data_IF_939483181619
#
_entry.id   IF_939483181619
#
_cell.length_a   1.000
_cell.length_b   1.000
_cell.length_c   1.000
_cell.angle_alpha   90.00
_cell.angle_beta   90.00
_cell.angle_gamma   90.00
#
_symmetry.space_group_name_H-M   'P 1'
#
loop_
_entity.id
_entity.type
_entity.pdbx_description
1 polymer ?
#
# COMPACT_ATOMS: atom_id res chain seq x y z
N UNK A 1 -23.76 19.23 -1.78
CA UNK A 1 -23.18 17.91 -2.71
C UNK A 1 -23.85 16.62 -2.18
N UNK A 2 -24.19 15.44 -3.21
CA UNK A 2 -24.35 13.98 -3.09
C UNK A 2 -23.78 13.40 -2.38
N UNK A 3 -23.74 12.88 -1.44
CA UNK A 3 -22.36 11.64 -0.84
C UNK A 3 -22.59 10.42 -1.56
N UNK A 4 -22.16 9.34 -1.75
CA UNK A 4 -21.66 8.31 -1.76
C UNK A 4 -21.43 7.57 -1.31
N UNK A 5 -20.39 7.94 -0.08
CA UNK A 5 -19.65 7.14 0.96
C UNK A 5 -19.80 7.32 2.30
N UNK A 6 -20.21 6.29 2.85
CA UNK A 6 -20.27 6.57 4.47
C UNK A 6 -19.06 6.37 5.14
N UNK A 7 -18.59 7.40 5.96
CA UNK A 7 -16.80 8.11 6.16
C UNK A 7 -16.98 6.86 7.40
N UNK A 8 -18.06 7.84 8.44
CA UNK A 8 -18.05 7.05 9.62
C UNK A 8 -18.38 5.69 9.80
N UNK A 9 -19.22 5.14 8.88
CA UNK A 9 -19.17 3.42 8.89
C UNK A 9 -17.46 2.75 8.44
N UNK A 10 -17.01 3.42 7.77
CA UNK A 10 -15.60 2.85 7.23
C UNK A 10 -14.71 2.96 8.07
N UNK A 11 -14.36 4.42 8.91
CA UNK A 11 -13.34 4.22 10.52
C UNK A 11 -14.09 3.37 11.33
N UNK A 12 -15.35 3.24 11.71
CA UNK A 12 -15.34 1.47 12.66
C UNK A 12 -15.30 0.69 12.06
N UNK A 13 -15.96 -0.05 10.87
CA UNK A 13 -15.92 -1.28 10.56
C UNK A 13 -14.20 -1.62 9.92
N UNK A 14 -13.50 -0.56 9.22
CA UNK A 14 -12.10 -0.93 9.22
C UNK A 14 -11.58 -1.16 10.62
N UNK A 15 -11.33 -0.29 11.58
CA UNK A 15 -11.03 -0.16 12.62
C UNK A 15 -11.25 -1.72 13.84
N UNK A 16 -12.49 -2.70 13.45
CA UNK A 16 -13.10 -3.94 13.85
C UNK A 16 -12.32 -4.87 12.98
N UNK A 17 -12.23 -5.02 11.76
CA UNK A 17 -11.95 -5.71 10.99
C UNK A 17 -10.17 -5.79 11.19
N UNK A 18 -9.24 -4.93 11.98
CA UNK A 18 -7.89 -5.05 12.28
C UNK A 18 -8.01 -5.28 13.52
N UNK A 19 -8.82 -5.21 14.80
CA UNK A 19 -8.76 -5.49 15.66
C UNK A 19 -9.12 -7.23 15.53
N UNK A 20 -10.24 -7.80 14.83
CA UNK A 20 -10.08 -9.16 14.33
C UNK A 20 -9.17 -9.89 14.04
N UNK A 21 -8.12 -9.39 13.03
CA UNK A 21 -7.50 -9.98 12.38
C UNK A 21 -5.82 -9.90 13.29
N UNK A 22 -6.17 -9.08 14.52
CA UNK A 22 -4.48 -9.12 15.04
C UNK A 22 -5.11 -10.27 16.58
N UNK A 23 -6.60 -10.23 16.66
CA UNK A 23 -7.12 -11.71 17.46
C UNK A 23 -6.43 -13.18 16.76
N UNK A 24 -6.79 -13.30 15.20
CA UNK A 24 -6.55 -14.01 14.76
C UNK A 24 -4.84 -14.94 14.82
N UNK A 25 -3.80 -13.63 14.74
CA UNK A 25 -2.36 -13.97 15.01
C UNK A 25 -1.97 -14.09 16.71
N UNK A 26 -2.57 -14.65 17.78
CA UNK A 26 -1.75 -14.56 18.84
C UNK A 26 -1.66 -13.06 19.69
N UNK A 27 -2.10 -11.86 19.00
CA UNK A 27 -2.43 -10.76 19.57
C UNK A 27 -1.57 -9.97 18.63
N UNK A 28 -0.57 -10.40 17.54
CA UNK A 28 0.45 -9.34 17.04
C UNK A 28 -0.09 -9.35 15.17
N UNK A 29 -0.21 -8.57 14.98
CA UNK A 29 -0.06 -8.39 13.86
C UNK A 29 0.43 -7.31 12.84
N UNK A 30 1.71 -7.87 11.85
CA UNK A 30 2.43 -6.59 11.15
C UNK A 30 1.53 -6.25 9.92
N UNK A 31 0.93 -4.98 10.20
CA UNK A 31 0.51 -4.31 8.59
C UNK A 31 1.14 -3.77 8.14
N UNK A 32 0.93 -4.14 6.87
CA UNK A 32 1.55 -3.60 5.47
C UNK A 32 0.74 -1.89 5.34
N UNK A 33 1.08 -1.03 5.77
CA UNK A 33 0.21 0.06 5.23
C UNK A 33 0.58 0.60 3.37
N UNK A 34 -0.04 0.35 2.59
CA UNK A 34 -0.38 0.68 1.01
C UNK A 34 -0.75 2.01 0.37
N UNK A 35 -0.19 2.78 -0.29
CA UNK A 35 -0.98 4.41 -1.04
C UNK A 35 -0.74 5.40 0.18
N UNK A 36 -1.30 6.78 -0.27
CA UNK A 36 -1.07 7.81 0.75
C UNK A 36 -1.62 7.14 1.84
N UNK A 37 -1.11 7.80 3.14
CA UNK A 37 -1.64 7.76 4.25
C UNK A 37 -2.21 9.59 4.66
N UNK A 38 -1.37 10.01 4.32
CA UNK A 38 -2.11 11.34 4.71
C UNK A 38 -2.83 12.60 3.07
N UNK A 39 -3.21 12.79 3.19
CA UNK A 39 -4.15 14.23 1.83
C UNK A 39 -4.32 13.00 0.56
N UNK A 40 -5.54 11.52 1.44
CA UNK A 40 -5.44 11.07 0.02
C UNK A 40 -7.02 11.18 -0.93
N UNK A 41 -6.17 12.46 -1.57
CA UNK A 41 -7.28 13.20 -2.22
C UNK A 41 -7.67 12.25 -3.36
N UNK A 42 -7.35 11.49 -3.81
CA UNK A 42 -7.56 10.50 -5.10
C UNK A 42 -9.14 9.81 -4.50
N UNK A 43 -8.70 9.41 -2.94
CA UNK A 43 -9.93 8.47 -3.00
C UNK A 43 -11.30 9.19 -2.64
N UNK A 44 -11.23 10.77 -1.91
CA UNK A 44 -12.31 11.85 -1.62
C UNK A 44 -12.67 12.06 -2.71
N UNK A 45 -12.05 11.94 -4.27
CA UNK A 45 -12.85 12.34 -5.59
C UNK A 45 -13.64 11.38 -5.80
N UNK A 46 -13.15 10.36 -5.74
CA UNK A 46 -13.66 8.81 -6.48
C UNK A 46 -14.96 8.20 -5.65
N UNK A 47 -14.76 8.51 -4.45
CA UNK A 47 -16.16 8.35 -3.28
C UNK A 47 -16.07 9.57 -2.60
N UNK A 48 -16.92 9.99 -3.02
CA UNK A 48 -17.65 11.27 -2.32
C UNK A 48 -17.94 10.94 -1.08
N UNK A 49 -17.74 11.60 0.13
CA UNK A 49 -17.73 11.27 1.02
C UNK A 49 -16.66 10.58 2.02
N UNK A 50 -15.99 9.92 1.24
CA UNK A 50 -14.88 9.89 2.00
C UNK A 50 -13.54 10.95 2.00
N UNK A 51 -12.94 10.99 3.54
CA UNK A 51 -12.30 12.21 3.30
C UNK A 51 -10.39 12.05 3.73
N UNK A 52 -10.11 12.85 3.46
CA UNK A 52 -8.59 12.26 3.05
C UNK A 52 -7.50 12.01 4.43
N UNK A 53 -8.07 12.26 5.37
CA UNK A 53 -7.56 12.09 6.58
C UNK A 53 -8.03 10.67 7.13
N UNK A 54 -9.05 9.79 6.55
CA UNK A 54 -10.30 8.94 6.87
C UNK A 54 -9.45 7.78 7.22
N UNK A 55 -7.92 7.26 6.97
CA UNK A 55 -6.87 6.19 7.36
C UNK A 55 -6.62 6.29 8.28
N UNK A 56 -5.98 7.78 8.57
CA UNK A 56 -5.27 8.32 10.30
C UNK A 56 -5.94 8.23 11.16
N UNK A 57 -7.61 8.63 10.37
CA UNK A 57 -8.49 8.97 11.98
C UNK A 57 -9.17 8.07 12.16
N UNK A 58 -8.93 6.68 11.24
CA UNK A 58 -8.93 4.81 11.33
C UNK A 58 -8.19 4.61 12.65
N UNK A 59 -6.64 4.75 11.72
CA UNK A 59 -5.41 4.28 12.79
C UNK A 59 -5.54 5.30 13.99
N UNK A 60 -5.43 6.10 14.26
CA UNK A 60 -6.08 7.20 15.93
C UNK A 60 -6.68 6.04 16.59
N UNK A 61 -7.87 5.40 16.16
CA UNK A 61 -8.59 4.30 16.84
C UNK A 61 -7.78 3.21 17.42
N UNK A 62 -6.82 2.68 16.83
CA UNK A 62 -5.76 2.20 17.36
C UNK A 62 -4.59 2.00 17.71
N UNK A 63 -4.41 3.65 18.28
CA UNK A 63 -3.03 4.14 18.75
C UNK A 63 -2.26 3.85 20.27
N UNK A 64 -3.37 3.37 21.08
CA UNK A 64 -3.10 2.77 22.29
C UNK A 64 -2.37 1.38 22.17
N UNK A 65 -2.59 0.03 20.94
CA UNK A 65 -2.11 -0.88 20.54
C UNK A 65 -1.36 -0.78 19.02
N UNK A 66 -0.81 0.27 18.83
CA UNK A 66 -0.44 0.82 17.75
C UNK A 66 1.31 0.51 17.81
N UNK A 67 2.27 0.99 17.09
CA UNK A 67 3.37 1.35 16.76
C UNK A 67 3.55 1.31 15.18
N UNK A 68 4.25 1.95 14.99
CA UNK A 68 4.99 2.39 13.83
C UNK A 68 6.22 2.02 13.51
N UNK A 69 6.62 1.41 12.05
CA UNK A 69 7.74 1.14 12.10
C UNK A 69 7.90 1.98 10.47
N UNK A 70 8.60 2.68 9.99
CA UNK A 70 9.17 3.33 9.07
C UNK A 70 10.25 2.92 7.99
N UNK A 71 10.16 2.29 6.67
CA UNK A 71 11.32 1.82 6.10
C UNK A 71 11.33 2.67 4.60
N UNK A 72 12.45 2.71 4.25
CA UNK A 72 13.04 3.56 3.40
C UNK A 72 14.55 2.63 2.62
N UNK A 73 14.43 2.45 1.37
CA UNK A 73 15.70 1.62 0.28
C UNK A 73 16.91 2.64 0.68
N UNK A 74 18.20 1.88 1.07
CA UNK A 74 18.82 2.72 1.08
C UNK A 74 19.56 2.95 -0.31
N UNK A 75 18.70 2.10 -1.75
CA UNK A 75 18.95 2.47 -3.01
C UNK A 75 18.19 3.79 -3.26
N UNK A 76 16.87 4.21 -2.85
CA UNK A 76 16.18 5.49 -2.44
C UNK A 76 16.82 6.78 -1.81
N UNK A 77 18.08 5.74 -1.13
CA UNK A 77 18.45 7.01 -0.19
C UNK A 77 19.95 7.61 -1.02
N UNK A 78 20.08 6.69 -1.52
CA UNK A 78 21.77 6.81 -2.60
C UNK A 78 20.92 7.50 -4.17
N UNK A 79 20.42 7.78 -4.32
CA UNK A 79 20.05 8.09 -5.56
C UNK A 79 19.32 9.78 -5.19
N UNK A 80 18.84 10.08 -3.81
CA UNK A 80 18.39 10.88 -3.23
C UNK A 80 16.70 11.35 -4.05
N UNK A 81 16.09 10.16 -3.78
CA UNK A 81 14.83 10.12 -4.88
C UNK A 81 14.25 11.03 -3.99
N UNK A 82 13.54 11.99 -4.76
CA UNK A 82 12.54 13.01 -4.23
C UNK A 82 10.90 12.40 -4.34
N UNK A 83 10.14 12.93 -3.62
CA UNK A 83 8.78 12.86 -3.22
C UNK A 83 8.28 14.04 -4.05
N UNK A 84 7.72 13.90 -5.46
CA UNK A 84 7.31 15.02 -6.35
C UNK A 84 6.73 15.79 -5.62
N UNK A 85 5.81 15.43 -5.25
CA UNK A 85 4.35 16.24 -4.92
C UNK A 85 4.60 17.34 -3.35
N UNK A 86 5.43 16.81 -2.63
CA UNK A 86 6.13 17.74 -2.05
C UNK A 86 7.85 18.13 -1.48
N UNK A 87 8.61 18.10 -3.24
CA UNK A 87 9.27 18.30 -3.13
C UNK A 87 10.82 18.26 -2.49
N UNK A 88 10.88 17.14 -1.58
CA UNK A 88 11.46 16.78 -0.45
C UNK A 88 12.42 15.33 -0.64
N UNK A 89 13.25 15.08 -0.51
CA UNK A 89 13.65 13.85 -0.48
C UNK A 89 13.32 12.31 0.45
N UNK A 90 13.43 11.43 0.21
CA UNK A 90 12.44 10.35 1.29
C UNK A 90 13.40 10.20 1.95
N UNK A 91 14.56 10.88 2.57
CA UNK A 91 15.37 10.45 3.65
C UNK A 91 14.80 11.59 4.62
N UNK A 92 14.24 12.58 4.47
CA UNK A 92 13.65 13.68 4.52
C UNK A 92 12.27 13.78 4.90
N UNK A 93 11.65 12.90 4.10
CA UNK A 93 10.12 12.25 4.19
C UNK A 93 9.94 11.59 5.46
N UNK A 94 10.95 10.69 5.79
CA UNK A 94 11.00 9.74 6.72
C UNK A 94 10.99 10.18 8.21
N UNK A 95 11.62 11.65 8.04
CA UNK A 95 11.69 12.46 9.38
C UNK A 95 10.63 13.45 9.73
N UNK A 96 9.86 14.03 8.33
CA UNK A 96 7.95 14.22 8.26
C UNK A 96 7.24 13.22 8.88
N UNK A 97 7.45 11.93 8.24
CA UNK A 97 6.13 11.15 8.55
C UNK A 97 6.27 10.86 10.37
N UNK A 98 7.54 10.49 10.57
CA UNK A 98 7.78 10.52 11.91
C UNK A 98 7.17 11.80 13.31
N UNK A 99 7.86 12.69 12.61
CA UNK A 99 7.01 13.73 13.18
C UNK A 99 5.57 13.92 13.25
N UNK A 100 4.91 13.78 12.13
CA UNK A 100 3.49 13.38 11.72
C UNK A 100 3.06 12.73 12.29
N UNK A 101 3.32 11.83 12.89
CA UNK A 101 3.48 10.55 13.56
C UNK A 101 3.16 10.60 14.92
N UNK A 102 3.98 11.04 15.22
CA UNK A 102 4.08 11.27 17.08
C UNK A 102 2.80 12.36 17.47
N UNK A 103 2.68 13.67 16.81
CA UNK A 103 2.07 14.89 17.01
C UNK A 103 0.61 13.76 16.82
N UNK A 104 0.25 13.25 16.31
CA UNK A 104 -1.17 12.29 16.53
C UNK A 104 -1.25 11.61 17.54
N UNK A 105 0.02 11.84 18.68
CA UNK A 105 0.27 10.29 19.39
C UNK A 105 0.37 8.73 19.03
N UNK A 106 1.22 8.78 17.58
CA UNK A 106 1.80 7.18 17.66
C UNK A 106 2.88 6.74 18.42
N UNK A 107 3.04 5.73 18.63
CA UNK A 107 4.58 5.51 18.77
C UNK A 107 5.39 5.11 17.71
N UNK A 108 6.48 6.11 17.12
CA UNK A 108 7.51 5.64 16.24
C UNK A 108 8.52 4.85 16.75
N UNK A 109 8.54 3.50 16.52
CA UNK A 109 9.85 2.59 16.97
C UNK A 109 10.96 2.49 16.60
N UNK A 110 10.59 2.64 15.25
CA UNK A 110 12.15 3.06 14.21
C UNK A 110 11.90 2.93 12.98
N UNK A 111 13.24 2.92 12.17
CA UNK A 111 13.44 3.49 11.10
C UNK A 111 13.84 2.30 10.45
N UNK A 112 13.69 1.30 9.09
CA UNK A 112 14.13 0.00 8.69
C UNK A 112 14.56 0.95 7.58
N UNK A 113 15.96 0.43 6.96
CA UNK A 113 16.91 1.02 5.92
C UNK A 113 16.57 -0.57 4.86
N UNK A 114 16.14 -0.76 4.09
CA UNK A 114 16.18 -1.90 2.73
C UNK A 114 17.33 -2.02 1.91
N UNK A 115 17.26 -3.21 1.32
CA UNK A 115 17.44 -3.22 -0.20
C UNK A 115 19.48 -2.73 0.77
N UNK A 116 20.17 -2.83 1.37
CA UNK A 116 21.11 -2.73 2.19
C UNK A 116 22.45 -3.89 1.57
N UNK A 117 23.05 -2.87 0.76
CA UNK A 117 24.37 -3.68 0.43
C UNK A 117 25.67 -2.86 0.33
N UNK A 118 25.91 -2.48 1.79
CA UNK A 118 26.96 -1.19 2.03
C UNK A 118 27.05 -0.21 1.73
N UNK A 119 25.84 0.53 1.00
CA UNK A 119 26.04 1.86 0.39
C UNK A 119 26.10 2.99 1.44
N UNK A 120 27.29 3.73 1.35
CA UNK A 120 27.95 4.53 1.96
C UNK A 120 27.01 6.24 2.65
N UNK A 121 25.70 6.32 1.59
CA UNK A 121 24.80 7.14 2.14
C UNK A 121 24.28 6.64 2.75
N UNK A 122 23.71 5.20 2.49
CA UNK A 122 22.85 5.13 4.16
C UNK A 122 23.38 4.53 5.01
N UNK A 123 24.66 4.39 4.76
CA UNK A 123 25.28 4.27 6.55
C UNK A 123 25.70 5.99 6.90
N UNK A 124 25.96 7.03 6.67
CA UNK A 124 25.97 7.96 6.66
C UNK A 124 24.40 8.53 6.99
N UNK A 125 23.60 8.38 6.45
CA UNK A 125 21.56 8.37 6.64
C UNK A 125 21.40 7.50 8.31
N UNK A 126 22.17 6.71 8.60
CA UNK A 126 21.98 5.82 10.02
C UNK A 126 22.69 6.62 11.21
N UNK A 127 23.83 7.03 10.84
CA UNK A 127 24.17 8.00 11.81
C UNK A 127 23.72 9.25 12.08
N UNK A 128 23.04 9.81 11.26
CA UNK A 128 22.00 11.02 11.33
C UNK A 128 20.65 10.41 12.05
N UNK A 129 20.58 9.55 11.79
CA UNK A 129 19.20 8.89 12.47
C UNK A 129 19.82 8.63 14.31
N UNK A 130 20.63 8.10 14.40
CA UNK A 130 21.77 8.00 15.52
C UNK A 130 21.88 8.79 16.55
N UNK A 131 22.30 9.89 15.73
CA UNK A 131 22.40 11.34 16.58
C UNK A 131 21.28 11.94 16.85
N UNK A 132 19.72 11.98 16.31
CA UNK A 132 18.54 12.10 16.55
C UNK A 132 17.93 11.33 17.50
N UNK A 133 18.21 10.46 17.75
CA UNK A 133 17.95 9.38 18.80
C UNK A 133 16.89 8.42 18.10
N UNK A 134 17.22 7.88 16.86
CA UNK A 134 15.91 7.18 15.80
C UNK A 134 16.52 5.90 15.91
N UNK A 135 16.28 5.19 16.44
CA UNK A 135 16.55 3.83 16.50
C UNK A 135 16.65 3.13 14.92
N UNK A 136 17.47 2.40 14.06
CA UNK A 136 17.61 1.97 12.55
C UNK A 136 18.08 0.54 12.71
N UNK A 137 17.42 -0.01 11.76
CA UNK A 137 17.86 -1.34 11.71
C UNK A 137 18.06 -1.63 10.05
N UNK A 138 18.48 -2.75 9.57
CA UNK A 138 19.07 -3.07 8.36
C UNK A 138 18.78 -4.22 7.66
N UNK A 139 17.84 -4.01 6.81
CA UNK A 139 17.40 -5.39 5.51
C UNK A 139 18.73 -5.41 4.91
N UNK A 140 18.94 -6.51 4.55
CA UNK A 140 20.05 -6.62 3.62
C UNK A 140 19.31 -6.93 2.57
N UNK A 141 19.99 -6.84 0.81
CA UNK A 141 19.33 -7.33 -0.56
C UNK A 141 19.49 -9.00 -0.04
N UNK A 142 18.68 -9.59 -0.54
CA UNK A 142 18.75 -11.00 -0.68
C UNK A 142 18.63 -11.10 -1.92
N UNK A 143 19.49 -12.29 -2.28
CA UNK A 143 19.95 -12.69 -4.07
C UNK A 143 18.83 -13.32 -4.62
N UNK A 144 18.26 -12.98 -5.59
CA UNK A 144 17.24 -14.23 -6.59
C UNK A 144 15.71 -13.97 -5.69
N UNK A 145 15.49 -12.98 -4.64
CA UNK A 145 14.09 -12.28 -4.62
C UNK A 145 13.52 -11.92 -5.63
N UNK A 146 12.42 -12.26 -5.67
CA UNK A 146 11.65 -12.92 -4.61
C UNK A 146 11.56 -14.18 -5.07
N UNK A 147 12.16 -14.98 -6.08
CA UNK A 147 11.77 -16.14 -6.56
C UNK A 147 12.86 -17.60 -5.49
N UNK A 148 13.86 -16.51 -5.01
CA UNK A 148 14.90 -17.93 -4.15
C UNK A 148 14.05 -18.23 -2.78
N UNK A 149 13.21 -18.92 -2.80
CA UNK A 149 12.32 -18.88 -1.14
C UNK A 149 13.21 -19.87 -0.28
N UNK A 150 13.78 -20.68 -0.58
CA UNK A 150 14.42 -21.36 0.09
C UNK A 150 15.93 -20.80 0.74
N UNK A 151 16.31 -19.87 0.18
CA UNK A 151 17.45 -18.79 0.68
C UNK A 151 16.52 -17.84 1.35
N UNK A 152 15.47 -17.43 0.77
CA UNK A 152 14.49 -15.87 1.53
C UNK A 152 14.26 -16.63 3.10
N UNK A 153 13.68 -17.98 3.21
CA UNK A 153 13.66 -18.47 4.36
C UNK A 153 14.39 -18.95 4.99
N UNK A 154 15.71 -18.73 5.52
CA UNK A 154 16.49 -18.74 5.74
C UNK A 154 17.09 -17.80 6.78
N UNK A 155 18.42 -18.37 7.62
CA UNK A 155 19.24 -17.82 8.20
C UNK A 155 20.22 -16.56 7.24
N UNK A 156 20.45 -16.82 6.42
CA UNK A 156 21.16 -16.01 5.32
C UNK A 156 20.09 -15.27 4.73
N UNK A 157 18.97 -15.95 4.52
CA UNK A 157 17.79 -14.72 3.79
C UNK A 157 17.74 -13.54 5.01
N UNK A 158 16.18 -13.85 5.16
CA UNK A 158 15.39 -13.21 6.54
C UNK A 158 16.19 -13.02 7.91
N UNK A 159 16.85 -14.29 8.02
CA UNK A 159 17.57 -14.72 9.45
C UNK A 159 18.71 -13.40 9.13
N UNK A 160 19.82 -13.39 8.67
CA UNK A 160 20.72 -12.06 8.15
C UNK A 160 19.66 -10.74 8.83
N UNK A 161 18.68 -10.35 8.50
CA UNK A 161 18.19 -9.21 8.37
C UNK A 161 18.02 -8.38 10.26
N UNK A 162 18.22 -7.30 10.31
CA UNK A 162 18.03 -7.20 11.58
C UNK A 162 16.63 -7.41 12.30
N UNK A 163 16.29 -7.92 13.95
CA UNK A 163 15.45 -8.25 14.55
C UNK A 163 14.75 -6.68 14.98
N UNK A 164 13.70 -6.51 14.55
CA UNK A 164 12.77 -4.97 14.99
C UNK A 164 12.21 -5.45 16.26
N UNK A 165 12.57 -4.91 17.42
CA UNK A 165 12.29 -5.33 18.67
C UNK A 165 10.41 -4.29 18.94
N UNK A 166 10.01 -4.98 18.44
CA UNK A 166 8.37 -4.25 18.71
C UNK A 166 7.76 -4.81 20.31
N UNK A 167 6.63 -3.59 20.74
CA UNK A 167 6.45 -4.28 21.67
C UNK A 167 4.72 -4.07 21.97
N UNK A 168 3.84 -3.38 21.23
CA UNK A 168 2.60 -3.30 20.61
C UNK A 168 1.79 -4.63 20.18
N UNK A 169 0.52 -4.80 19.79
CA UNK A 169 -0.14 -5.81 19.31
C UNK A 169 0.06 -5.62 17.68
N UNK A 170 -0.18 -4.06 17.36
CA UNK A 170 -0.65 -3.82 15.75
C UNK A 170 0.91 -3.21 15.67
N UNK A 171 1.98 -3.50 14.42
CA UNK A 171 2.58 -3.05 14.09
C UNK A 171 2.44 -2.53 12.66
N UNK A 172 2.36 -0.79 12.36
CA UNK A 172 2.25 -0.66 10.91
C UNK A 172 3.45 -0.20 10.59
N UNK A 173 3.62 -0.69 9.28
CA UNK A 173 4.54 -0.81 8.39
C UNK A 173 4.77 0.13 7.51
N UNK A 174 4.75 1.18 7.71
CA UNK A 174 4.81 2.58 6.29
C UNK A 174 6.45 2.90 5.56
N UNK A 175 6.23 3.62 4.72
CA UNK A 175 6.92 4.44 3.39
C UNK A 175 6.90 5.54 3.11
N UNK A 176 7.99 6.14 3.02
CA UNK A 176 7.59 7.44 1.91
C UNK A 176 6.90 7.22 0.43
N UNK A 177 7.55 6.26 -0.01
CA UNK A 177 6.93 5.90 -1.42
C UNK A 177 6.85 3.86 -1.94
N UNK A 178 6.04 3.92 -2.96
CA UNK A 178 6.55 2.41 -3.22
C UNK A 178 7.84 1.66 -3.07
N UNK A 179 8.23 0.56 -3.69
CA UNK A 179 9.16 0.14 -3.56
C UNK A 179 9.87 -0.16 -2.32
N UNK A 180 9.93 0.36 -1.53
CA UNK A 180 10.97 0.54 -0.16
C UNK A 180 11.09 -0.71 0.46
N UNK A 181 10.27 -1.73 -0.13
CA UNK A 181 10.28 -3.29 0.93
C UNK A 181 9.68 -3.76 1.91
N UNK A 182 8.40 -2.67 2.11
CA UNK A 182 7.47 -2.97 3.29
C UNK A 182 7.19 -4.38 3.39
N UNK A 183 6.88 -5.07 2.65
CA UNK A 183 6.05 -6.23 2.45
C UNK A 183 7.64 -7.51 2.93
N UNK A 184 8.46 -7.11 2.80
CA UNK A 184 10.14 -7.57 3.10
C UNK A 184 10.00 -7.67 4.68
N UNK A 185 9.91 -6.39 4.51
CA UNK A 185 9.67 -6.11 6.22
C UNK A 185 9.18 -6.87 7.04
N UNK A 186 7.71 -7.21 6.67
CA UNK A 186 6.86 -7.65 7.47
C UNK A 186 7.03 -8.97 7.29
N UNK A 187 7.44 -10.29 6.05
CA UNK A 187 7.42 -11.21 6.45
C UNK A 187 8.99 -11.57 6.63
N UNK A 188 9.79 -10.78 7.00
CA UNK A 188 10.98 -10.88 7.55
C UNK A 188 10.94 -10.94 8.65
N UNK A 189 10.34 -9.91 9.79
CA UNK A 189 9.62 -9.63 11.23
C UNK A 189 9.06 -10.94 11.56
N UNK A 190 8.27 -11.37 10.69
CA UNK A 190 7.03 -13.00 10.49
C UNK A 190 8.32 -14.23 11.30
N UNK A 191 9.27 -14.53 10.16
CA UNK A 191 10.11 -15.22 10.26
C UNK A 191 11.03 -15.57 11.60
N UNK A 192 11.18 -13.96 12.15
CA UNK A 192 12.28 -14.00 13.17
C UNK A 192 11.43 -13.97 14.58
N UNK A 193 9.92 -13.37 14.31
CA UNK A 193 9.17 -13.93 15.62
C UNK A 193 8.68 -15.12 15.82
N UNK A 194 8.38 -15.88 14.80
CA UNK A 194 7.96 -17.44 14.72
C UNK A 194 9.17 -17.93 14.89
N UNK A 195 10.94 -17.96 15.24
CA UNK A 195 12.10 -18.25 15.75
C UNK A 195 11.80 -17.85 17.09
N UNK A 196 11.48 -17.01 17.22
CA UNK A 196 11.53 -16.59 18.69
C UNK A 196 10.04 -17.07 19.53
N UNK A 197 8.91 -18.00 19.04
CA UNK A 197 7.95 -18.88 18.97
C UNK A 197 7.06 -17.71 19.80
N UNK A 198 7.09 -16.67 18.69
CA UNK A 198 5.97 -15.55 18.77
C UNK A 198 5.07 -15.64 17.39
N UNK A 199 3.40 -15.92 17.92
CA UNK A 199 2.81 -15.70 17.05
C UNK A 199 2.47 -14.69 16.40
N UNK A 200 2.43 -14.27 15.09
CA UNK A 200 2.20 -13.11 14.54
C UNK A 200 1.63 -13.30 13.16
N UNK A 201 0.79 -12.15 13.02
CA UNK A 201 -0.13 -12.32 11.30
C UNK A 201 0.81 -11.30 10.33
N UNK A 202 0.22 -11.00 9.01
CA UNK A 202 0.30 -10.36 8.38
C UNK A 202 -0.44 -9.49 8.24
N UNK A 203 -0.86 -8.67 7.40
CA UNK A 203 -2.21 -8.08 6.30
C UNK A 203 -1.45 -6.83 5.82
N UNK A 204 -2.16 -6.66 4.60
CA UNK A 204 -1.76 -5.55 3.59
C UNK A 204 -3.03 -4.44 3.81
N UNK A 205 -3.28 -3.06 4.15
CA UNK A 205 -3.83 -2.41 3.69
C UNK A 205 -3.47 -1.42 2.69
N UNK A 206 -4.37 -1.32 1.43
CA UNK A 206 -5.03 -0.49 0.97
C UNK A 206 -6.11 -0.15 0.61
N UNK A 207 -6.19 0.99 -0.26
CA UNK A 207 -7.44 1.84 -0.63
C UNK A 207 -8.27 1.00 -1.79
N UNK A 208 -7.53 0.96 -2.49
CA UNK A 208 -8.03 -0.16 -4.07
C UNK A 208 -7.22 -0.93 -4.25
N UNK A 209 -7.30 -1.94 -5.50
CA UNK A 209 -8.71 -2.00 -5.62
C UNK A 209 -9.85 -2.11 -4.29
N UNK A 210 -11.23 -1.75 -4.99
CA UNK A 210 -11.85 -2.26 -3.80
C UNK A 210 -12.64 -3.70 -3.99
N UNK A 211 -12.12 -4.58 -3.58
CA UNK A 211 -12.27 -6.06 -3.83
C UNK A 211 -13.60 -6.47 -4.16
N UNK A 212 -14.47 -6.19 -3.53
CA UNK A 212 -16.01 -6.74 -3.82
C UNK A 212 -16.89 -5.67 -4.97
N UNK A 213 -15.98 -5.20 -5.52
CA UNK A 213 -16.84 -4.78 -7.05
C UNK A 213 -16.46 -5.01 -7.79
N UNK A 214 -17.02 -5.30 -9.09
CA UNK A 214 -16.58 -5.72 -10.37
C UNK A 214 -15.90 -5.48 -11.16
N UNK A 215 -14.74 -6.18 -11.69
CA UNK A 215 -13.60 -6.09 -12.48
C UNK A 215 -13.42 -4.35 -13.43
N UNK A 216 -14.49 -4.35 -13.66
CA UNK A 216 -14.79 -3.16 -14.73
C UNK A 216 -15.66 -1.71 -13.97
N UNK A 217 -15.94 -2.22 -12.72
CA UNK A 217 -16.44 -1.04 -12.03
C UNK A 217 -15.99 0.06 -12.06
N UNK A 218 -16.62 1.62 -12.35
CA UNK A 218 -15.61 2.89 -12.57
C UNK A 218 -14.72 3.48 -11.72
N UNK A 219 -15.22 2.57 -10.56
CA UNK A 219 -14.30 3.08 -9.30
C UNK A 219 -13.05 2.28 -9.22
N UNK A 220 -12.79 1.16 -9.69
CA UNK A 220 -11.47 0.52 -9.58
C UNK A 220 -11.12 0.79 -11.01
N UNK A 221 -11.49 1.07 -12.19
CA UNK A 221 -11.19 1.80 -13.23
C UNK A 221 -10.18 3.02 -13.04
N UNK A 222 -11.16 3.95 -12.19
CA UNK A 222 -10.30 5.27 -11.70
C UNK A 222 -9.20 5.22 -11.26
N UNK A 223 -9.21 4.11 -10.22
CA UNK A 223 -7.75 4.06 -9.40
C UNK A 223 -6.67 3.11 -10.74
N UNK A 224 -7.30 2.28 -11.35
CA UNK A 224 -5.68 2.14 -12.69
C UNK A 224 -5.22 3.20 -13.45
N UNK A 225 -6.27 3.78 -13.43
CA UNK A 225 -6.31 5.37 -14.62
C UNK A 225 -4.97 6.23 -13.62
N UNK A 226 -4.71 5.66 -12.43
CA UNK A 226 -4.21 7.01 -11.35
C UNK A 226 -2.65 6.15 -10.97
N UNK A 227 -2.63 5.17 -11.57
CA UNK A 227 -1.80 3.90 -11.00
C UNK A 227 -0.92 3.73 -12.23
N UNK A 228 -1.17 4.02 -13.49
CA UNK A 228 -0.80 3.66 -14.70
C UNK A 228 0.86 3.70 -14.56
N UNK A 229 1.61 4.76 -14.33
CA UNK A 229 3.00 4.46 -14.13
C UNK A 229 3.71 3.65 -13.07
N UNK A 230 2.52 2.64 -12.55
CA UNK A 230 3.22 1.31 -11.53
C UNK A 230 2.81 0.43 -12.38
N UNK A 231 2.41 0.29 -13.70
CA UNK A 231 1.71 -0.89 -14.16
C UNK A 231 0.73 -1.49 -13.61
N UNK A 232 -0.33 -1.09 -12.73
CA UNK A 232 -1.34 -1.87 -11.56
C UNK A 232 -2.26 -1.95 -12.50
N UNK A 233 -2.61 -3.43 -12.88
CA UNK A 233 -3.78 -3.78 -13.39
C UNK A 233 -4.79 -4.52 -12.62
N UNK A 234 -6.13 -3.96 -12.47
CA UNK A 234 -7.05 -4.76 -11.78
C UNK A 234 -7.56 -6.39 -13.02
N UNK A 235 -7.63 -7.50 -11.99
CA UNK A 235 -7.43 -8.78 -12.20
C UNK A 235 -8.50 -9.48 -11.39
N UNK A 236 -8.79 -10.28 -11.71
CA UNK A 236 -9.61 -11.37 -10.91
C UNK A 236 -8.82 -12.26 -10.02
N UNK A 237 -8.79 -12.12 -9.05
CA UNK A 237 -7.93 -13.33 -8.04
C UNK A 237 -8.77 -14.51 -7.81
N UNK A 238 -7.67 -15.09 -8.77
CA UNK A 238 -8.19 -16.59 -8.77
C UNK A 238 -8.26 -17.63 -8.02
N UNK A 239 -7.29 -16.91 -6.68
CA UNK A 239 -7.22 -17.81 -5.42
C UNK A 239 -8.36 -18.47 -4.84
N UNK A 240 -8.70 -16.56 -4.96
CA UNK A 240 -10.22 -16.37 -3.92
C UNK A 240 -11.24 -17.16 -4.42
N UNK A 241 -11.51 -17.14 -5.98
CA UNK A 241 -12.48 -17.53 -6.59
C UNK A 241 -12.33 -19.26 -6.47
N UNK A 242 -11.31 -19.80 -6.47
CA UNK A 242 -11.25 -21.25 -5.94
C UNK A 242 -11.27 -21.50 -4.28
N UNK A 243 -10.68 -20.67 -4.07
CA UNK A 243 -11.22 -21.51 -2.30
C UNK A 243 -12.27 -20.82 -1.97
N UNK A 244 -13.23 -19.69 -2.56
CA UNK A 244 -14.78 -19.00 -1.56
C UNK A 244 -15.56 -19.44 -2.73
N UNK A 245 -15.57 -19.92 -3.57
CA UNK A 245 -16.34 -19.80 -4.67
C UNK A 245 -17.10 -18.00 -4.72
N UNK A 246 -16.09 -17.22 -4.72
CA UNK A 246 -16.22 -15.73 -4.76
C UNK A 246 -15.56 -15.06 -5.46
N UNK A 247 -15.94 -14.08 -6.80
CA UNK A 247 -14.77 -13.21 -7.46
C UNK A 247 -14.61 -11.92 -6.37
N UNK A 248 -13.27 -12.03 -6.52
CA UNK A 248 -12.64 -10.82 -6.18
C UNK A 248 -11.57 -9.94 -6.98
N UNK A 249 -11.67 -8.72 -6.55
CA UNK A 249 -10.50 -8.53 -7.27
C UNK A 249 -9.41 -7.56 -6.72
N UNK A 250 -7.87 -8.16 -7.09
CA UNK A 250 -7.64 -7.19 -6.78
C UNK A 250 -5.82 -6.67 -7.63
N UNK A 251 -4.59 -6.32 -7.73
CA UNK A 251 -3.65 -6.06 -8.61
C UNK A 251 -3.54 -7.23 -9.09
N UNK A 252 -2.63 -7.35 -10.66
CA UNK A 252 -1.94 -8.23 -10.91
C UNK A 252 -0.72 -8.50 -10.18
N UNK A 253 0.10 -7.87 -9.64
CA UNK A 253 1.20 -7.36 -9.39
C UNK A 253 0.71 -8.86 -7.61
N UNK A 254 -0.54 -8.58 -6.68
CA UNK A 254 -0.46 -9.32 -6.05
C UNK A 254 -0.92 -10.66 -6.24
N UNK A 255 -1.78 -11.11 -6.89
CA UNK A 255 -1.82 -12.16 -7.66
C UNK A 255 -1.06 -13.00 -8.24
N UNK A 256 0.03 -12.44 -9.03
CA UNK A 256 1.08 -13.09 -9.38
C UNK A 256 1.98 -14.17 -8.44
N UNK A 257 2.54 -12.99 -7.22
CA UNK A 257 3.47 -12.89 -6.69
C UNK A 257 2.88 -14.21 -5.34
N UNK A 258 1.26 -14.18 -5.14
CA UNK A 258 0.65 -15.27 -4.13
C UNK A 258 1.08 -16.77 -4.39
N UNK A 259 1.76 -17.22 -5.26
CA UNK A 259 2.63 -18.63 -5.02
C UNK A 259 3.99 -18.62 -4.17
N UNK A 260 4.11 -17.31 -4.47
CA UNK A 260 5.69 -17.69 -3.55
C UNK A 260 5.43 -17.00 -2.06
N UNK A 261 4.30 -16.09 -2.26
CA UNK A 261 3.98 -15.69 -0.83
C UNK A 261 3.21 -16.71 -0.10
N UNK A 262 2.49 -17.69 -0.74
CA UNK A 262 2.06 -19.35 0.00
C UNK A 262 3.42 -19.78 0.36
N UNK A 263 3.94 -20.50 -0.59
CA UNK A 263 5.57 -20.77 -0.09
C UNK A 263 6.08 -20.40 0.73
N UNK A 264 6.55 -19.10 1.11
CA UNK A 264 6.78 -18.17 2.19
C UNK A 264 6.44 -18.85 3.70
N UNK A 265 4.94 -18.35 3.77
CA UNK A 265 4.36 -18.93 4.49
C UNK A 265 4.33 -20.00 4.64
N UNK A 266 4.23 -21.22 4.19
CA UNK A 266 4.22 -22.44 4.25
C UNK A 266 5.81 -22.71 5.56
N UNK A 267 6.85 -22.24 4.94
CA UNK A 267 8.15 -21.69 5.42
C UNK A 267 7.81 -21.74 6.67
N UNK A 268 7.49 -20.04 7.23
CA UNK A 268 7.07 -19.53 8.31
C UNK A 268 6.26 -20.64 9.33
N UNK A 269 5.35 -21.31 8.88
CA UNK A 269 4.20 -21.59 9.68
C UNK A 269 3.65 -22.68 9.56
N UNK A 270 4.43 -23.45 8.89
CA UNK A 270 4.17 -24.83 8.36
C UNK A 270 3.32 -25.30 7.91
N UNK A 271 2.31 -23.95 7.52
CA UNK A 271 1.21 -23.80 6.51
C UNK A 271 0.55 -22.67 6.44
N UNK A 272 0.22 -22.37 4.88
CA UNK A 272 -0.68 -20.92 4.78
C UNK A 272 -1.16 -20.40 5.62
N UNK A 273 -1.55 -19.56 6.11
CA UNK A 273 -3.16 -19.04 7.24
C UNK A 273 -3.75 -18.73 6.25
N UNK A 274 -3.39 -18.13 4.64
CA UNK A 274 -4.11 -17.49 3.88
C UNK A 274 -4.23 -18.07 2.29
N UNK A 275 -5.40 -18.07 1.85
CA UNK A 275 -6.05 -18.58 0.90
C UNK A 275 -5.75 -17.99 -0.53
N UNK A 276 -5.30 -16.54 -0.13
CA UNK A 276 -5.50 -15.82 -1.44
C UNK A 276 -4.95 -14.46 -1.31
N UNK A 277 -4.36 -13.90 -2.13
CA UNK A 277 -4.38 -12.44 -2.06
C UNK A 277 -5.07 -11.01 -1.18
N UNK A 278 -6.33 -11.70 -1.65
CA UNK A 278 -7.58 -11.14 -0.70
C UNK A 278 -7.32 -10.99 0.31
N UNK A 279 -7.87 -12.61 0.96
CA UNK A 279 -7.45 -13.10 2.34
C UNK A 279 -6.17 -12.13 3.25
N UNK A 280 -5.53 -11.73 2.58
CA UNK A 280 -4.34 -11.17 3.00
C UNK A 280 -4.25 -9.35 3.46
N UNK A 281 -5.73 -9.01 2.42
CA UNK A 281 -6.13 -7.45 2.65
C UNK A 281 -7.14 -7.42 3.76
N UNK A 282 -7.09 -6.41 4.52
CA UNK A 282 -8.40 -5.78 5.52
C UNK A 282 -8.70 -5.07 4.64
N UNK A 283 -9.45 -4.58 3.55
CA UNK A 283 -9.73 -3.28 3.06
C UNK A 283 -11.12 -3.92 3.18
N UNK A 284 -12.01 -2.33 3.86
CA UNK A 284 -13.58 -2.68 3.86
C UNK A 284 -14.32 -1.72 3.48
N UNK A 285 -13.33 -0.76 2.42
CA UNK A 285 -14.00 0.28 1.61
C UNK A 285 -15.65 -0.11 0.74
N UNK A 286 -15.95 -1.60 -0.16
CA UNK A 286 -16.42 -1.48 -0.54
C UNK A 286 -17.98 -1.51 -0.03
N UNK A 287 -18.07 -2.10 1.73
CA UNK A 287 -19.04 -1.95 2.49
C UNK A 287 -19.42 -1.01 2.83
N UNK A 288 -18.81 0.14 2.83
CA UNK A 288 -19.13 1.79 3.22
C UNK A 288 -19.76 2.49 1.96
N UNK A 289 -19.76 1.98 0.61
CA UNK A 289 -20.46 2.49 -0.38
C UNK A 289 -22.16 2.66 -0.20
N UNK A 290 -22.87 3.65 -0.15
CA UNK A 290 -24.09 4.06 0.22
C UNK A 290 -24.82 4.20 -1.27
N UNK A 291 -24.67 5.14 -1.73
CA UNK A 291 -24.89 5.29 -3.32
C UNK A 291 -23.83 5.35 -4.23
N UNK A 292 -23.87 4.17 -4.72
CA UNK A 292 -23.23 3.31 -6.07
C UNK A 292 -23.22 4.28 -7.45
N UNK A 293 -24.25 5.21 -7.99
CA UNK A 293 -24.23 5.60 -8.72
C UNK A 293 -23.41 7.13 -8.82
N UNK A 294 -23.36 7.66 -7.38
CA UNK A 294 -22.97 8.51 -7.29
C UNK A 294 -21.28 8.40 -7.43
N UNK A 295 -21.00 7.34 -6.55
CA UNK A 295 -19.52 7.22 -6.45
C UNK A 295 -19.23 6.49 -7.88
N UNK A 296 -19.86 5.82 -9.04
CA UNK A 296 -19.85 5.92 -10.77
C UNK A 296 -19.76 7.07 -10.99
N UNK A 297 -20.28 8.13 -10.97
CA UNK A 297 -20.10 9.19 -11.34
C UNK A 297 -19.09 9.70 -11.28
N UNK A 298 -18.45 9.98 -10.14
CA UNK A 298 -17.19 10.59 -9.48
C UNK A 298 -15.99 9.89 -9.99
N UNK A 299 -16.03 8.46 -10.05
CA UNK A 299 -15.06 7.58 -10.49
C UNK A 299 -14.74 8.10 -12.44
N UNK A 300 -15.77 8.16 -12.65
CA UNK A 300 -15.72 8.41 -14.31
C UNK A 300 -15.00 9.84 -14.43
N UNK A 301 -15.50 10.73 -13.57
CA UNK A 301 -14.69 12.15 -14.09
C UNK A 301 -13.60 12.32 -13.28
N UNK A 302 -12.96 11.84 -12.26
CA UNK A 302 -11.59 11.13 -11.91
C UNK A 302 -11.17 11.06 -13.27
N UNK A 303 -11.49 10.06 -13.94
CA UNK A 303 -10.78 8.56 -15.22
C UNK A 303 -10.34 10.09 -16.68
N UNK A 304 -11.29 10.76 -16.44
CA UNK A 304 -11.71 12.20 -17.23
C UNK A 304 -10.90 13.16 -17.07
N UNK A 305 -10.33 13.50 -15.74
CA UNK A 305 -9.34 14.27 -15.46
C UNK A 305 -7.98 13.70 -15.39
N UNK A 306 -7.93 12.27 -14.85
CA UNK A 306 -6.54 12.06 -15.37
C UNK A 306 -6.42 12.07 -16.36
N UNK A 307 -6.95 11.78 -17.68
CA UNK A 307 -6.87 11.51 -18.92
C UNK A 307 -6.52 13.36 -19.68
N UNK A 308 -6.55 14.27 -18.85
CA UNK A 308 -6.48 15.47 -19.34
C UNK A 308 -4.94 16.09 -18.48
N UNK A 309 -4.88 15.27 -17.05
CA UNK A 309 -3.56 15.95 -16.83
C UNK A 309 -2.63 15.24 -17.81
N UNK A 310 -2.53 14.00 -17.61
CA UNK A 310 -1.40 13.30 -18.66
C UNK A 310 -1.14 14.02 -19.77
N UNK A 311 -2.51 14.32 -20.73
CA UNK A 311 -2.54 15.32 -21.93
C UNK A 311 -1.56 16.72 -21.85
N UNK A 312 -1.66 17.14 -20.42
CA UNK A 312 -0.91 18.73 -20.55
C UNK A 312 0.76 18.15 -20.08
N UNK A 313 0.59 16.92 -19.37
CA UNK A 313 2.77 16.57 -19.62
C UNK A 313 2.67 16.51 -20.32
N UNK A 314 1.92 15.34 -21.06
CA UNK A 314 2.67 15.70 -22.48
C UNK A 314 2.99 16.67 -23.09
N UNK A 315 1.99 17.61 -23.05
CA UNK A 315 2.54 18.97 -24.00
C UNK A 315 3.29 19.46 -23.17
N UNK A 316 4.02 19.45 -22.33
CA UNK A 316 5.10 20.13 -21.44
C UNK A 316 6.13 19.36 -21.79
N UNK A 317 5.91 18.31 -21.81
CA UNK A 317 7.46 17.32 -22.51
C UNK A 317 7.88 16.67 -21.16
N UNK A 318 6.83 16.53 -19.68
CA UNK A 318 7.31 15.60 -19.05
C UNK A 318 6.26 14.65 -18.68
N UNK A 319 5.26 14.09 -20.13
CA UNK A 319 4.81 13.35 -19.59
C UNK A 319 4.78 11.56 -21.28
N UNK A 320 4.09 11.05 -20.91
CA UNK A 320 4.43 9.60 -22.01
C UNK A 320 3.08 9.68 -22.74
N UNK A 321 3.19 9.36 -23.79
CA UNK A 321 2.28 9.16 -25.09
C UNK A 321 1.43 7.74 -24.81
N UNK A 322 2.07 6.83 -24.33
CA UNK A 322 1.78 5.55 -24.20
C UNK A 322 0.59 5.47 -22.49
N UNK A 323 0.95 6.46 -21.78
CA UNK A 323 -0.28 6.51 -20.53
C UNK A 323 -1.10 7.10 -21.43
N UNK A 324 -0.85 8.33 -21.87
CA UNK A 324 -2.36 9.11 -22.63
C UNK A 324 -3.30 7.55 -22.90
N UNK A 325 -2.20 7.04 -23.83
CA UNK A 325 -3.07 5.97 -24.79
C UNK A 325 -3.76 5.26 -23.71
N UNK A 326 -3.14 4.40 -22.51
CA UNK A 326 -4.32 3.78 -22.01
C UNK A 326 -4.94 4.37 -20.85
N UNK A 327 -4.81 5.18 -20.79
CA UNK A 327 -6.02 6.03 -19.66
C UNK A 327 -7.08 6.06 -21.03
N UNK A 328 -6.85 6.48 -21.98
CA UNK A 328 -8.17 6.53 -23.35
C UNK A 328 -8.91 5.28 -23.49
N UNK A 329 -8.14 3.90 -23.25
CA UNK A 329 -8.55 2.31 -23.26
C UNK A 329 -9.51 1.73 -22.06
N UNK A 330 -9.34 2.64 -21.09
CA UNK A 330 -10.25 2.46 -19.72
C UNK A 330 -11.63 3.65 -19.82
N UNK A 331 -11.72 4.74 -20.43
CA UNK A 331 -12.88 5.11 -21.26
C UNK A 331 -14.07 4.32 -21.55
N UNK A 332 -13.53 3.25 -22.50
CA UNK A 332 -14.20 2.54 -23.20
C UNK A 332 -14.87 1.32 -22.03
N UNK A 333 -13.71 1.25 -21.05
CA UNK A 333 -14.37 0.03 -19.94
C UNK A 333 -15.25 1.00 -18.72
N UNK A 334 -15.15 2.04 -19.10
CA UNK A 334 -16.03 2.99 -18.06
C UNK A 334 -16.92 3.10 -18.17
N UNK A 335 -16.87 2.99 -19.35
CA UNK A 335 -18.49 3.41 -20.39
C UNK A 335 -18.35 4.73 -20.63
N UNK A 336 -17.34 5.73 -20.50
CA UNK A 336 -17.54 7.16 -20.66
C UNK A 336 -17.52 7.35 -22.13
N UNK A 337 -18.23 8.18 -22.77
CA UNK A 337 -18.80 8.85 -23.86
C UNK A 337 -17.84 9.47 -24.66
N UNK A 338 -16.95 9.14 -25.72
CA UNK A 338 -15.86 9.91 -26.13
C UNK A 338 -16.20 11.14 -26.80
N UNK A 339 -18.02 11.79 -26.74
CA UNK A 339 -18.25 13.02 -27.18
C UNK A 339 -17.19 14.56 -26.73
N UNK A 340 -16.63 13.55 -25.70
CA UNK A 340 -16.13 14.62 -24.50
C UNK A 340 -14.51 14.86 -25.56
N UNK A 341 -14.22 13.96 -25.78
CA UNK A 341 -12.87 14.23 -26.80
C UNK A 341 -12.90 14.88 -27.77
N UNK A 342 -14.18 15.67 -28.56
CA UNK A 342 -14.20 16.02 -29.80
C UNK A 342 -14.46 17.91 -28.97
N UNK A 343 -14.90 17.75 -27.63
CA UNK A 343 -15.29 19.23 -27.82
C UNK A 343 -13.85 20.34 -26.89
N UNK A 344 -13.32 19.43 -26.42
CA UNK A 344 -11.86 19.95 -25.84
C UNK A 344 -10.66 20.68 -26.96
N UNK A 345 -10.52 19.54 -27.68
CA UNK A 345 -9.57 19.49 -28.85
C UNK A 345 -9.75 21.04 -29.57
N UNK A 346 -11.56 21.27 -29.80
CA UNK A 346 -11.78 22.18 -30.87
C UNK A 346 -11.63 23.73 -29.76
N UNK A 347 -11.51 23.77 -28.85
CA UNK A 347 -11.48 25.16 -28.14
C UNK A 347 -10.07 25.66 -27.50
N UNK A 348 -8.77 24.67 -28.61
CA UNK A 348 -7.71 25.33 -28.10
C UNK A 348 -7.52 26.56 -29.76
#
# INVERSE_FOLDING_TARGET
MKYGFDNDKYVKIQSEHIKERIAQFGNKLYLELGGKLFDDYHASRVLPGFKPDSKLTMLQQLSDSAEIVIVISAVDIQKNKVRQDLGITYDVDVLRLREEFMNRGFVVSSVVITHYNGQGSADAYRQKLERLGIRSYVHYTIEGYPNNVELIDSDEGFGKNDYVPTTRPLVIVTAPGPGSGKMAVCLSQLYQEHKRGVTAGYAKFETFPVWNLSLKHPVNIAYEAATDDLNDVNMIDQFHYEANNKIAINYNRDVEIFPVLDALFEGIYGENPYKSPTDMGVNMIGFCISDDEVCCKAAKDEIIRRYFTALNELAEGEGNDSEVKKIALLFKQANINTAYRKTTVAAR
#
